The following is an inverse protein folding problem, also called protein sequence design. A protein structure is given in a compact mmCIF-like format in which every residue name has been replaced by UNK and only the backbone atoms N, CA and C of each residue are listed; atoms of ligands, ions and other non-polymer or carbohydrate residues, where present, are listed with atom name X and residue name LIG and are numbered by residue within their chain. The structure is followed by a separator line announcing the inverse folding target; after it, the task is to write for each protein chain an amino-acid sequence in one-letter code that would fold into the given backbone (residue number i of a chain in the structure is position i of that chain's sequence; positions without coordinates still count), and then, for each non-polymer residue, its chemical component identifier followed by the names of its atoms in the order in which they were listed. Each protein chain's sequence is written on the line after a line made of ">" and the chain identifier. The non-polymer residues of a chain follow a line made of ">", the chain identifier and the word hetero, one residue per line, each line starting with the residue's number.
data_IF_174561150704
#
_entry.id   IF_174561150704
#
_cell.length_a   1.000
_cell.length_b   1.000
_cell.length_c   1.000
_cell.angle_alpha   90.00
_cell.angle_beta   90.00
_cell.angle_gamma   90.00
#
_symmetry.space_group_name_H-M   'P 1'
#
loop_
_entity.id
_entity.type
_entity.pdbx_description
1 polymer ?
#
# COMPACT_ATOMS: atom_id res chain seq x y z
N UNK A 1 9.06 -3.00 -14.87
CA UNK A 1 8.10 -2.11 -14.60
C UNK A 1 7.01 -2.16 -12.92
N UNK A 2 6.36 -3.31 -13.42
CA UNK A 2 5.41 -3.66 -12.15
C UNK A 2 6.37 -4.38 -11.23
N UNK A 3 6.96 -4.77 -11.63
CA UNK A 3 8.37 -5.98 -10.57
C UNK A 3 9.10 -5.06 -9.79
N UNK A 4 9.31 -3.74 -10.07
CA UNK A 4 10.18 -2.94 -9.43
C UNK A 4 8.77 -1.80 -8.41
N UNK A 5 8.31 -1.82 -8.96
CA UNK A 5 6.78 -1.04 -8.18
C UNK A 5 6.39 -1.79 -7.05
N UNK A 6 6.31 -3.22 -6.65
CA UNK A 6 5.89 -4.25 -6.03
C UNK A 6 7.36 -4.19 -5.31
N UNK A 7 8.62 -4.30 -5.70
CA UNK A 7 9.85 -4.53 -4.57
C UNK A 7 9.81 -2.95 -4.16
N UNK A 8 9.70 -1.84 -3.85
CA UNK A 8 9.20 -0.69 -4.04
C UNK A 8 8.36 -0.92 -2.76
N UNK A 9 7.13 -0.91 -2.89
CA UNK A 9 5.85 -0.69 -1.81
C UNK A 9 6.27 -2.08 -0.53
N UNK A 10 6.93 -3.22 -0.69
CA UNK A 10 7.44 -4.06 0.12
C UNK A 10 8.57 -3.78 0.63
N UNK A 11 9.53 -3.15 0.16
CA UNK A 11 10.60 -2.16 1.06
C UNK A 11 10.00 -1.52 1.75
N UNK A 12 8.95 -0.32 1.31
CA UNK A 12 8.57 0.90 2.34
C UNK A 12 7.67 0.22 3.44
N UNK A 13 6.75 -0.89 3.26
CA UNK A 13 6.37 -1.44 4.40
C UNK A 13 6.91 -2.02 5.17
N UNK A 14 8.26 -3.18 5.02
CA UNK A 14 8.74 -3.72 5.48
C UNK A 14 9.22 -2.48 6.96
N UNK A 15 10.15 -1.26 6.41
CA UNK A 15 10.77 -0.24 6.72
C UNK A 15 9.62 0.49 8.03
N UNK A 16 8.56 0.59 7.32
CA UNK A 16 7.42 1.15 8.46
C UNK A 16 7.11 0.15 9.43
N UNK A 17 6.76 -0.83 9.05
CA UNK A 17 6.52 -2.39 10.29
C UNK A 17 7.71 -2.20 11.10
N UNK A 18 8.84 -2.33 10.85
CA UNK A 18 10.30 -2.44 11.26
C UNK A 18 9.79 -1.66 12.64
N UNK A 19 9.49 -0.14 12.01
CA UNK A 19 9.72 1.47 13.00
C UNK A 19 8.20 1.27 13.97
N UNK A 20 7.05 0.58 13.36
CA UNK A 20 6.68 0.48 14.52
C UNK A 20 6.97 -0.36 15.56
N UNK A 21 7.25 -1.41 14.96
CA UNK A 21 7.43 -2.59 16.18
C UNK A 21 8.60 -1.78 17.54
N UNK A 22 9.65 -0.98 16.54
CA UNK A 22 10.11 0.08 17.67
C UNK A 22 10.05 1.36 18.55
N UNK A 23 8.96 1.37 18.02
CA UNK A 23 7.86 2.46 18.93
C UNK A 23 7.02 2.18 19.89
N UNK A 24 7.37 3.11 20.83
CA UNK A 24 5.77 3.12 21.68
C UNK A 24 4.73 3.88 21.21
N UNK A 25 3.57 3.40 21.29
CA UNK A 25 2.03 4.40 20.95
C UNK A 25 1.18 4.71 22.75
N UNK A 26 0.67 5.50 22.22
CA UNK A 26 -0.18 5.90 23.51
C UNK A 26 -1.33 6.41 22.22
N UNK A 27 -2.27 5.30 21.80
CA UNK A 27 -3.74 5.58 21.17
C UNK A 27 -4.72 4.68 21.74
N UNK A 28 -5.70 5.75 22.18
CA UNK A 28 -6.79 5.21 22.41
C UNK A 28 -7.71 4.14 21.92
N UNK A 29 -7.62 3.07 22.72
CA UNK A 29 -8.88 2.56 21.75
C UNK A 29 -9.98 2.74 21.04
N UNK A 30 -10.67 3.06 21.32
CA UNK A 30 -11.71 3.66 21.06
C UNK A 30 -11.43 4.87 19.43
N UNK A 31 -9.99 4.45 19.45
CA UNK A 31 -9.49 5.48 17.85
C UNK A 31 -9.53 4.19 17.01
N UNK A 32 -8.78 2.43 17.25
CA UNK A 32 -8.56 1.42 16.53
C UNK A 32 -9.87 0.90 16.59
N UNK A 33 -11.07 1.04 17.29
CA UNK A 33 -12.21 0.32 16.85
C UNK A 33 -13.07 1.55 15.94
N UNK A 34 -12.72 3.02 15.69
CA UNK A 34 -13.64 3.35 14.78
C UNK A 34 -12.84 2.85 13.26
N UNK A 35 -11.22 3.41 13.43
CA UNK A 35 -10.66 2.71 12.28
C UNK A 35 -11.30 1.32 11.55
N UNK A 36 -11.28 0.71 12.44
CA UNK A 36 -11.91 -1.21 12.22
C UNK A 36 -13.47 -1.02 11.92
N UNK A 37 -13.85 -0.03 11.93
CA UNK A 37 -15.80 -0.35 11.60
C UNK A 37 -15.56 0.77 10.11
N UNK A 38 -14.68 2.05 9.96
CA UNK A 38 -14.13 2.08 8.74
C UNK A 38 -13.76 1.42 7.39
N UNK A 39 -12.71 0.22 7.79
CA UNK A 39 -12.14 -0.78 7.26
C UNK A 39 -13.33 -1.77 6.76
N UNK A 40 -14.20 -1.99 7.91
CA UNK A 40 -15.34 -2.94 7.67
C UNK A 40 -16.20 -1.96 6.21
N UNK A 41 -16.49 -1.28 6.48
CA UNK A 41 -17.45 -0.36 5.74
C UNK A 41 -16.91 -0.33 4.09
N UNK A 42 -16.01 -0.27 3.89
CA UNK A 42 -14.87 -0.27 2.76
C UNK A 42 -14.72 -1.60 1.80
N UNK A 43 -14.56 -2.80 2.70
CA UNK A 43 -14.95 -4.11 2.45
C UNK A 43 -16.04 -4.68 2.13
N UNK A 44 -17.16 -3.99 3.01
CA UNK A 44 -18.19 -4.54 2.58
C UNK A 44 -18.96 -3.71 1.12
N UNK A 45 -18.30 -2.40 0.94
CA UNK A 45 -19.02 -1.46 -0.61
C UNK A 45 -17.82 -2.52 -1.58
N UNK A 46 -16.77 -2.88 -1.06
CA UNK A 46 -15.82 -3.25 -2.31
C UNK A 46 -16.86 -4.75 -2.81
N UNK A 47 -17.11 -6.03 -1.16
CA UNK A 47 -17.53 -6.73 -1.87
C UNK A 47 -18.94 -6.62 -2.97
N UNK A 48 -19.91 -5.33 -2.51
CA UNK A 48 -20.91 -5.02 -3.42
C UNK A 48 -20.43 -4.72 -5.02
N UNK A 49 -19.17 -3.71 -4.36
CA UNK A 49 -18.78 -3.62 -6.24
C UNK A 49 -18.78 -5.53 -6.86
N UNK A 50 -18.41 -6.40 -6.45
CA UNK A 50 -18.44 -7.83 -6.86
C UNK A 50 -19.52 -8.23 -7.10
N UNK A 51 -19.96 -7.86 -6.72
CA UNK A 51 -21.92 -8.66 -6.25
C UNK A 51 -21.36 -9.91 -5.35
N UNK A 52 -20.43 -9.78 -4.35
CA UNK A 52 -20.49 -10.28 -3.37
C UNK A 52 -21.20 -10.51 -1.99
N UNK A 53 -21.09 -11.40 -1.05
CA UNK A 53 -21.81 -10.99 0.16
C UNK A 53 -20.23 -10.95 1.48
N UNK A 54 -20.22 -10.56 2.25
CA UNK A 54 -19.36 -10.81 3.43
C UNK A 54 -19.76 -12.23 3.65
N UNK A 55 -20.88 -12.59 4.37
CA UNK A 55 -21.15 -14.34 4.56
C UNK A 55 -20.42 -15.28 3.47
N UNK A 56 -20.68 -14.86 2.45
CA UNK A 56 -20.60 -15.63 1.37
C UNK A 56 -18.71 -15.82 1.22
N UNK A 57 -17.97 -14.90 1.35
CA UNK A 57 -16.75 -14.91 1.09
C UNK A 57 -16.36 -15.62 2.80
N UNK A 58 -16.69 -15.14 3.90
CA UNK A 58 -16.33 -16.13 4.95
C UNK A 58 -16.88 -17.89 4.99
N UNK A 59 -17.77 -17.53 3.87
CA UNK A 59 -18.20 -19.28 3.77
C UNK A 59 -17.06 -19.87 2.58
N UNK A 60 -16.65 -19.30 1.87
CA UNK A 60 -15.89 -19.31 0.82
C UNK A 60 -14.11 -19.33 1.43
N UNK A 61 -13.29 -18.82 2.32
CA UNK A 61 -12.31 -18.80 2.63
C UNK A 61 -12.27 -19.75 4.25
N UNK A 62 -13.38 -20.35 4.33
CA UNK A 62 -13.30 -20.74 5.67
C UNK A 62 -12.92 -19.68 6.90
N UNK A 63 -13.37 -18.54 6.66
CA UNK A 63 -13.23 -17.70 7.95
C UNK A 63 -14.46 -17.80 8.82
N UNK A 64 -14.09 -17.22 10.14
CA UNK A 64 -15.33 -17.04 11.03
C UNK A 64 -15.16 -15.34 11.19
N UNK A 65 -16.96 -14.88 11.43
CA UNK A 65 -17.05 -13.05 11.72
C UNK A 65 -15.96 -12.82 12.27
N UNK A 66 -15.52 -13.71 13.40
CA UNK A 66 -14.88 -13.20 15.04
C UNK A 66 -13.57 -13.24 14.26
N UNK A 67 -12.90 -13.92 13.42
CA UNK A 67 -11.67 -14.24 12.65
C UNK A 67 -10.80 -12.99 11.61
N UNK A 68 -12.63 -12.43 11.16
CA UNK A 68 -12.50 -11.21 10.14
C UNK A 68 -12.62 -9.89 10.54
N UNK A 69 -13.00 -9.87 11.71
CA UNK A 69 -13.22 -8.40 12.46
C UNK A 69 -11.72 -8.61 13.33
N UNK A 70 -11.39 -9.67 13.80
CA UNK A 70 -9.88 -9.40 14.38
C UNK A 70 -8.91 -9.23 13.70
N UNK A 71 -8.80 -9.52 12.29
CA UNK A 71 -7.86 -8.93 10.76
C UNK A 71 -8.38 -7.63 10.77
N UNK A 72 -9.69 -6.99 10.71
CA UNK A 72 -9.73 -5.73 10.40
C UNK A 72 -8.87 -5.02 11.85
N UNK A 73 -9.54 -5.19 12.71
CA UNK A 73 -9.09 -4.40 14.32
C UNK A 73 -7.37 -4.37 14.01
N UNK A 74 -6.71 -5.57 14.04
CA UNK A 74 -4.95 -5.46 13.63
C UNK A 74 -4.76 -4.81 12.50
N UNK A 75 -5.44 -4.84 11.35
CA UNK A 75 -5.17 -3.93 10.37
C UNK A 75 -5.17 -2.38 10.93
N UNK A 76 -6.48 -2.08 11.10
CA UNK A 76 -6.84 -0.39 11.79
C UNK A 76 -5.56 -0.76 12.58
N UNK A 77 -5.30 -1.10 13.57
CA UNK A 77 -4.33 -0.62 14.69
C UNK A 77 -3.02 -0.38 13.90
N UNK A 78 -2.92 -1.02 13.29
CA UNK A 78 -1.65 -1.01 12.17
C UNK A 78 -1.94 0.19 11.50
N UNK A 79 -2.62 0.81 10.67
CA UNK A 79 -2.82 1.66 10.12
C UNK A 79 -2.70 3.25 10.69
N UNK A 80 -3.53 3.30 12.20
CA UNK A 80 -2.99 4.57 13.04
C UNK A 80 -1.62 4.15 13.69
N UNK A 81 -0.87 3.44 13.92
CA UNK A 81 0.68 3.36 14.25
C UNK A 81 1.09 3.41 13.60
N UNK A 82 0.82 3.47 12.01
CA UNK A 82 1.44 3.99 11.09
C UNK A 82 1.76 5.37 10.48
N UNK A 83 0.07 5.94 10.70
CA UNK A 83 -0.18 7.28 10.42
C UNK A 83 0.62 8.29 11.26
N UNK A 84 0.43 7.91 12.91
CA UNK A 84 0.81 8.53 13.98
C UNK A 84 2.58 8.65 14.32
N UNK A 85 2.96 7.26 13.76
CA UNK A 85 4.57 7.38 13.02
C UNK A 85 5.31 8.55 12.24
N UNK A 86 4.16 8.39 10.65
CA UNK A 86 4.69 9.38 9.60
C UNK A 86 4.21 10.46 10.25
N UNK A 87 3.22 10.84 10.62
CA UNK A 87 3.04 11.83 11.22
C UNK A 87 4.32 13.20 12.35
N UNK A 88 4.76 12.14 13.35
CA UNK A 88 5.61 12.49 14.05
C UNK A 88 6.93 12.97 13.54
N UNK A 89 7.38 11.57 12.43
CA UNK A 89 8.75 12.14 11.47
C UNK A 89 8.25 13.61 10.81
N UNK A 90 7.48 13.40 9.96
CA UNK A 90 7.17 14.76 9.73
C UNK A 90 7.79 15.91 10.22
N UNK A 91 6.80 16.38 11.73
CA UNK A 91 7.40 17.14 12.54
C UNK A 91 8.63 16.95 12.92
N UNK A 92 9.40 15.92 13.03
CA UNK A 92 10.73 15.74 13.35
C UNK A 92 11.68 16.52 12.61
N UNK A 93 11.81 16.08 11.17
CA UNK A 93 12.44 16.15 10.53
C UNK A 93 12.06 17.65 9.56
N UNK A 94 10.93 18.05 10.05
CA UNK A 94 10.60 19.56 9.28
C UNK A 94 10.00 19.51 8.13
N UNK A 95 9.40 18.30 7.73
CA UNK A 95 8.66 18.06 6.46
C UNK A 95 7.49 19.26 5.68
N UNK A 96 8.23 19.75 4.99
CA UNK A 96 7.62 20.56 3.78
C UNK A 96 6.51 20.31 2.69
N UNK A 97 5.79 20.95 2.41
CA UNK A 97 5.11 20.26 0.84
C UNK A 97 5.02 21.77 0.27
N UNK A 98 5.51 21.73 -0.74
CA UNK A 98 4.92 23.46 -1.54
C UNK A 98 3.96 23.22 -2.25
N UNK A 99 3.40 24.54 -2.94
CA UNK A 99 2.01 24.19 -3.27
C UNK A 99 2.31 23.84 -4.83
N UNK A 100 3.49 24.26 -5.49
CA UNK A 100 4.05 23.79 -6.45
C UNK A 100 4.20 21.92 -6.60
N UNK A 101 4.20 21.25 -5.40
CA UNK A 101 4.34 19.68 -5.77
C UNK A 101 3.16 19.35 -5.64
N UNK A 102 2.24 19.79 -4.64
CA UNK A 102 0.86 19.67 -4.73
C UNK A 102 0.14 20.16 -6.39
N UNK A 103 0.28 21.21 -7.15
CA UNK A 103 0.01 21.49 -8.24
C UNK A 103 0.24 20.19 -9.64
N UNK A 104 1.82 20.00 -9.08
CA UNK A 104 2.03 18.99 -9.97
C UNK A 104 1.21 17.26 -9.66
N UNK A 105 0.85 16.77 -8.24
CA UNK A 105 0.50 15.67 -7.87
C UNK A 105 -1.34 16.31 -8.92
N UNK A 106 -1.74 16.79 -8.81
CA UNK A 106 -3.36 17.24 -9.00
C UNK A 106 -2.83 16.70 -10.53
N UNK A 107 -2.03 17.49 -11.49
CA UNK A 107 -1.76 17.33 -12.69
C UNK A 107 -1.70 16.00 -13.30
N UNK A 108 -0.75 15.08 -12.97
CA UNK A 108 -0.16 13.80 -12.77
C UNK A 108 -1.53 12.96 -12.90
N UNK A 109 -2.22 13.44 -11.47
CA UNK A 109 -3.43 12.62 -11.21
C UNK A 109 -4.78 12.54 -12.14
N UNK A 110 -4.71 14.13 -12.81
CA UNK A 110 -5.54 14.26 -13.63
C UNK A 110 -5.21 13.51 -15.23
N UNK A 111 -4.08 13.84 -15.28
CA UNK A 111 -3.63 13.27 -16.46
C UNK A 111 -3.72 11.46 -16.74
N UNK A 112 -3.83 11.05 -15.29
CA UNK A 112 -4.27 9.51 -15.53
C UNK A 112 -5.40 9.20 -16.16
N UNK A 113 -6.50 10.70 -15.91
CA UNK A 113 -7.85 10.35 -16.51
C UNK A 113 -8.45 11.15 -17.66
N UNK A 114 -7.63 10.91 -18.77
CA UNK A 114 -7.43 11.68 -19.89
C UNK A 114 -8.55 12.02 -20.54
N UNK A 115 -9.60 11.24 -20.52
CA UNK A 115 -11.37 11.65 -20.76
C UNK A 115 -11.72 12.74 -20.16
N UNK A 116 -11.32 12.58 -18.54
CA UNK A 116 -12.39 13.60 -17.82
C UNK A 116 -11.37 14.57 -16.79
N UNK A 117 -10.14 14.94 -17.62
CA UNK A 117 -9.49 15.38 -16.56
C UNK A 117 -8.99 16.61 -16.57
N UNK A 118 -10.26 17.56 -17.20
CA UNK A 118 -10.89 18.86 -16.60
C UNK A 118 -11.69 18.21 -15.29
N UNK A 119 -12.45 17.52 -15.12
CA UNK A 119 -13.24 17.64 -14.56
C UNK A 119 -12.62 17.36 -12.80
N UNK A 120 -11.45 15.91 -12.86
CA UNK A 120 -10.98 15.75 -11.78
C UNK A 120 -10.12 16.87 -11.94
N UNK A 121 -9.48 17.68 -12.42
CA UNK A 121 -8.82 18.54 -11.72
C UNK A 121 -9.00 19.53 -11.07
N UNK A 122 -10.75 20.30 -11.32
CA UNK A 122 -11.16 20.52 -10.50
C UNK A 122 -11.74 20.36 -9.17
N UNK A 123 -12.65 18.66 -9.21
CA UNK A 123 -12.42 18.16 -7.81
C UNK A 123 -10.82 18.22 -6.91
N UNK A 124 -9.99 18.13 -7.22
CA UNK A 124 -8.79 17.66 -6.76
C UNK A 124 -8.47 19.18 -6.17
N UNK A 125 -8.88 20.32 -6.92
CA UNK A 125 -7.85 21.78 -6.42
C UNK A 125 -9.23 22.44 -5.35
N UNK A 126 -10.14 21.58 -4.53
CA UNK A 126 -11.06 21.86 -4.20
C UNK A 126 -9.61 21.96 -2.60
N UNK A 127 -9.83 22.86 -1.71
CA UNK A 127 -9.33 22.90 -0.39
C UNK A 127 -9.05 21.95 0.70
N UNK A 128 -10.20 20.50 0.43
CA UNK A 128 -10.31 19.64 1.12
C UNK A 128 -9.63 18.76 0.72
N UNK A 129 -9.56 18.51 -1.05
CA UNK A 129 -8.70 17.03 -2.10
C UNK A 129 -7.20 18.14 -1.72
N UNK A 130 -6.81 19.44 -2.06
CA UNK A 130 -5.55 19.75 -1.71
C UNK A 130 -4.79 19.68 -0.39
N UNK A 131 -5.52 19.23 0.64
CA UNK A 131 -4.93 19.20 2.05
C UNK A 131 -4.99 17.67 2.25
N UNK A 132 -5.72 17.11 1.54
CA UNK A 132 -5.87 15.47 1.40
C UNK A 132 -4.07 14.89 0.51
N UNK A 133 -3.95 15.82 -0.42
CA UNK A 133 -2.89 15.54 -1.30
C UNK A 133 -1.67 16.02 -0.38
N UNK A 134 -1.82 17.35 -0.03
CA UNK A 134 -0.73 17.27 0.87
C UNK A 134 -0.18 16.96 1.95
N UNK A 135 -0.63 16.33 2.29
CA UNK A 135 -0.77 15.04 3.95
C UNK A 135 -0.53 14.10 2.84
N UNK A 136 -0.66 13.16 2.03
CA UNK A 136 -0.06 12.33 1.12
C UNK A 136 1.44 12.53 1.01
N UNK A 137 1.44 13.90 0.07
CA UNK A 137 2.97 13.73 -0.31
C UNK A 137 3.94 13.87 1.24
N UNK A 138 3.57 14.37 2.57
CA UNK A 138 3.98 14.67 3.49
C UNK A 138 4.39 13.14 4.27
N UNK A 139 3.73 12.27 3.85
CA UNK A 139 3.64 10.49 4.04
C UNK A 139 4.77 10.29 3.43
N UNK A 140 4.72 9.91 2.26
CA UNK A 140 5.43 9.40 1.32
C UNK A 140 7.04 10.40 1.37
N UNK A 141 6.93 11.24 1.77
CA UNK A 141 8.36 11.65 2.15
C UNK A 141 9.23 11.50 3.42
N UNK A 142 8.18 11.02 4.36
CA UNK A 142 8.46 10.60 5.74
C UNK A 142 8.95 9.21 5.58
N UNK A 143 7.80 8.40 4.65
CA UNK A 143 8.32 6.46 4.20
C UNK A 143 9.54 6.98 3.68
N UNK A 144 9.96 7.39 2.70
CA UNK A 144 11.76 7.79 1.49
C UNK A 144 12.86 8.19 2.40
N UNK A 145 12.66 9.08 3.76
CA UNK A 145 13.40 9.38 5.00
C UNK A 145 13.64 7.82 6.10
N UNK A 146 12.68 7.11 5.86
CA UNK A 146 12.56 6.00 6.96
C UNK A 146 13.55 4.87 5.76
N UNK A 147 13.09 5.01 4.77
CA UNK A 147 14.02 3.66 3.80
C UNK A 147 15.45 4.38 3.72
N UNK A 148 15.80 5.75 3.68
CA UNK A 148 17.07 6.38 3.63
C UNK A 148 17.77 5.76 4.81
N UNK A 149 17.09 5.48 6.03
CA UNK A 149 17.70 5.55 7.28
C UNK A 149 18.44 4.22 7.17
N UNK A 150 17.83 2.74 6.41
CA UNK A 150 18.14 1.32 6.37
C UNK A 150 19.06 1.21 5.21
N UNK A 151 19.11 1.95 4.43
CA UNK A 151 20.14 1.83 3.45
C UNK A 151 19.58 2.05 2.19
N UNK A 152 18.59 2.63 1.90
CA UNK A 152 17.57 2.67 0.36
C UNK A 152 16.89 1.74 -0.04
N UNK A 153 16.17 2.15 -1.38
CA UNK A 153 15.56 1.02 -2.08
C UNK A 153 16.44 0.05 -2.59
N UNK A 154 15.85 -1.27 -2.88
CA UNK A 154 16.78 -2.38 -3.66
C UNK A 154 16.74 -1.89 -5.14
N UNK A 155 18.07 -2.19 -5.53
CA UNK A 155 18.23 -1.93 -6.58
C UNK A 155 17.87 -2.39 -7.63
N UNK A 156 17.43 -2.36 -8.45
CA UNK A 156 16.99 -3.14 -9.77
C UNK A 156 18.06 -3.88 -10.34
N UNK A 157 17.83 -5.31 -9.48
CA UNK A 157 18.38 -6.55 -10.37
C UNK A 157 18.26 -6.84 -11.67
N UNK A 158 18.95 -6.32 -12.17
CA UNK A 158 19.31 -6.55 -13.82
C UNK A 158 19.35 -8.12 -13.76
N UNK A 159 18.42 -8.85 -14.08
CA UNK A 159 17.96 -10.42 -14.29
C UNK A 159 18.84 -10.72 -15.64
N UNK A 160 19.92 -10.74 -15.82
CA UNK A 160 20.88 -10.77 -16.83
C UNK A 160 19.83 -12.51 -17.54
N UNK A 161 19.65 -12.94 -18.37
CA UNK A 161 19.20 -13.80 -19.18
C UNK A 161 20.07 -14.73 -19.22
N UNK A 162 21.12 -14.94 -18.60
CA UNK A 162 21.75 -15.86 -18.92
C UNK A 162 21.60 -16.84 -17.51
N UNK A 163 20.85 -16.74 -16.48
CA UNK A 163 20.39 -17.77 -15.29
C UNK A 163 18.88 -18.17 -15.80
N UNK A 164 18.37 -17.91 -16.78
CA UNK A 164 16.95 -19.10 -17.63
C UNK A 164 17.71 -20.10 -18.17
N UNK A 165 19.02 -20.37 -18.28
CA UNK A 165 19.55 -21.46 -19.52
C UNK A 165 19.60 -22.58 -18.26
N UNK A 166 20.29 -22.79 -16.96
CA UNK A 166 20.46 -23.82 -16.65
C UNK A 166 19.74 -24.80 -15.32
N UNK A 167 18.56 -24.45 -15.95
CA UNK A 167 17.49 -25.23 -15.04
C UNK A 167 16.78 -26.73 -15.86
N UNK A 168 17.19 -26.65 -17.07
CA UNK A 168 16.45 -27.86 -17.83
C UNK A 168 18.18 -29.06 -18.45
N UNK A 169 18.30 -29.34 -17.51
CA UNK A 169 18.76 -30.68 -18.21
C UNK A 169 18.20 -31.91 -17.17
N UNK A 170 17.80 -33.22 -17.95
CA UNK A 170 17.67 -34.21 -17.59
C UNK A 170 16.32 -34.83 -17.15
N UNK A 171 15.67 -35.56 -17.47
CA UNK A 171 15.36 -37.09 -17.64
C UNK A 171 15.26 -37.64 -18.97
N UNK A 172 15.65 -37.93 -19.94
CA UNK A 172 15.86 -39.10 -20.96
C UNK A 172 15.32 -40.09 -20.87
N UNK A 173 13.84 -40.41 -21.36
CA UNK A 173 13.84 -41.67 -21.26
C UNK A 173 13.28 -42.19 -22.69
N UNK A 174 14.42 -43.42 -23.63
CA UNK A 174 14.08 -43.96 -24.74
C UNK A 174 12.81 -44.46 -25.25
N UNK A 175 12.44 -44.85 -26.60
CA UNK A 175 11.90 -45.28 -27.71
C UNK A 175 11.40 -46.29 -26.62
N UNK A 176 9.87 -46.90 -27.52
CA UNK A 176 9.43 -47.65 -28.35
C UNK A 176 8.39 -47.19 -29.18
N UNK A 177 7.86 -47.44 -30.16
CA UNK A 177 6.43 -47.43 -30.55
C UNK A 177 6.28 -48.56 -31.28
N UNK A 178 5.25 -49.31 -30.72
CA UNK A 178 4.13 -50.47 -31.59
C UNK A 178 3.26 -50.25 -30.66
N UNK A 179 1.75 -50.60 -31.22
CA UNK A 179 1.04 -50.97 -32.58
C UNK A 179 -0.60 -50.98 -32.60
#
# INVERSE_FOLDING_TARGET
>A
VESLRNARSRTENKVVDAAIAGATFEIPARLIELEAHYLEDEERESFARRRMTIERYLQLTGQTQESWHAQLHEAAERQIKARTLLDAIVEREGLVVDTSEVDREVAETAASYPTDAARVRKELNSADSRRRISTSILRHKAIEKLVGYVGGYPEPTTVTRSELSDGQSHSEVEETPSE
#
